data_IF_992888818319
#
_entry.id   IF_992888818319
#
_cell.length_a   1.000
_cell.length_b   1.000
_cell.length_c   1.000
_cell.angle_alpha   90.00
_cell.angle_beta   90.00
_cell.angle_gamma   90.00
#
_symmetry.space_group_name_H-M   'P 1'
#
loop_
_entity.id
_entity.type
_entity.pdbx_description
1 polymer ?
#
# COMPACT_ATOMS: atom_id res chain seq x y z
N UNK A 1 7.27 5.35 26.37
CA UNK A 1 6.55 4.24 26.19
C UNK A 1 4.81 4.53 26.43
N UNK A 2 4.07 3.93 25.63
CA UNK A 2 2.66 4.17 25.40
C UNK A 2 1.75 3.71 26.02
N UNK A 3 0.55 3.93 26.86
CA UNK A 3 0.04 2.63 27.46
C UNK A 3 -1.15 2.23 26.79
N UNK A 4 -1.83 0.88 26.80
CA UNK A 4 -3.03 0.26 26.14
C UNK A 4 -4.27 1.61 26.33
N UNK A 5 -4.94 1.69 24.89
CA UNK A 5 -6.08 3.07 24.58
C UNK A 5 -5.38 4.04 24.13
N UNK A 6 -4.16 4.08 23.63
CA UNK A 6 -3.65 5.33 23.01
C UNK A 6 -3.45 4.63 21.66
N UNK A 7 -3.56 6.27 20.62
CA UNK A 7 -3.06 5.94 19.54
C UNK A 7 -1.81 6.28 19.16
N UNK A 8 -0.58 6.28 18.61
CA UNK A 8 0.80 6.10 18.44
C UNK A 8 1.14 6.00 16.90
N UNK A 9 2.23 6.51 16.64
CA UNK A 9 2.89 6.73 15.43
C UNK A 9 4.08 5.67 16.20
N UNK A 10 4.70 4.80 14.84
CA UNK A 10 5.51 3.64 15.16
C UNK A 10 6.57 3.83 13.53
N UNK A 11 7.83 4.32 14.19
CA UNK A 11 8.75 4.21 13.51
C UNK A 11 9.71 2.54 13.62
N UNK A 12 9.99 2.24 12.13
CA UNK A 12 10.59 0.69 11.76
C UNK A 12 10.07 -0.30 11.91
N UNK A 13 8.72 -0.44 11.68
CA UNK A 13 7.79 -1.25 11.91
C UNK A 13 7.41 -1.69 9.89
N UNK A 14 7.44 -0.75 9.40
CA UNK A 14 6.84 -0.43 8.09
C UNK A 14 7.28 -1.68 7.19
N UNK A 15 8.78 -2.14 7.30
CA UNK A 15 9.41 -3.17 6.20
C UNK A 15 8.08 -4.13 5.55
N UNK A 16 7.71 -5.19 7.08
CA UNK A 16 7.12 -6.25 6.86
C UNK A 16 5.40 -5.65 6.45
N UNK A 17 5.17 -4.45 6.48
CA UNK A 17 3.24 -4.10 7.06
C UNK A 17 3.06 -3.36 5.16
N UNK A 18 2.00 -3.70 4.61
CA UNK A 18 1.34 -3.55 3.60
C UNK A 18 0.37 -2.49 3.81
N UNK A 19 -0.77 -3.24 4.42
CA UNK A 19 -1.99 -2.04 4.80
C UNK A 19 -2.60 -2.51 6.50
N UNK A 20 -2.85 -3.82 6.83
CA UNK A 20 -2.71 -3.81 8.22
C UNK A 20 -2.18 -4.75 8.42
N UNK A 21 -1.96 -4.78 9.94
CA UNK A 21 -1.39 -5.44 11.01
C UNK A 21 -1.19 -5.48 12.29
N UNK A 22 -1.19 -6.71 12.94
CA UNK A 22 -1.32 -6.62 14.28
C UNK A 22 0.20 -7.20 14.84
N UNK A 23 0.61 -6.29 15.66
CA UNK A 23 1.73 -6.02 16.29
C UNK A 23 2.21 -6.49 17.60
N UNK A 24 2.61 -7.92 17.97
CA UNK A 24 2.69 -8.39 19.29
C UNK A 24 3.89 -8.45 19.59
N UNK A 25 4.38 -9.35 20.76
CA UNK A 25 5.69 -9.38 21.34
C UNK A 25 6.26 -10.34 20.42
N UNK A 26 7.44 -10.93 20.55
CA UNK A 26 8.25 -11.66 19.82
C UNK A 26 8.47 -13.44 21.02
N UNK A 27 8.08 -13.04 22.33
CA UNK A 27 8.02 -14.16 23.33
C UNK A 27 6.91 -14.24 23.84
N UNK A 28 6.34 -15.38 24.27
CA UNK A 28 4.89 -14.84 25.02
C UNK A 28 3.34 -15.19 24.40
N UNK A 29 3.54 -14.83 22.98
CA UNK A 29 1.71 -14.75 22.71
C UNK A 29 1.96 -16.30 21.80
N UNK A 30 2.10 -17.00 21.89
CA UNK A 30 1.88 -18.22 20.90
C UNK A 30 0.74 -18.84 20.13
N UNK A 31 0.16 -17.75 20.44
CA UNK A 31 -1.68 -17.80 20.46
C UNK A 31 -2.19 -16.64 19.81
N UNK A 32 -1.08 -15.66 19.31
CA UNK A 32 -1.68 -14.61 18.77
C UNK A 32 -2.32 -14.85 17.30
N UNK A 33 -3.38 -13.88 17.21
CA UNK A 33 -4.45 -14.08 16.08
C UNK A 33 -4.35 -12.43 15.61
N UNK A 34 -4.20 -12.31 14.29
CA UNK A 34 -4.67 -10.55 13.80
C UNK A 34 -6.09 -10.61 13.63
N UNK A 35 -6.11 -8.87 13.55
CA UNK A 35 -7.24 -8.21 13.70
C UNK A 35 -7.45 -8.49 12.41
N UNK A 36 -8.74 -8.84 12.34
CA UNK A 36 -9.80 -8.61 10.77
C UNK A 36 -9.14 -7.39 9.94
N UNK A 37 -9.07 -7.68 8.90
CA UNK A 37 -8.26 -6.82 7.83
C UNK A 37 -9.65 -5.48 7.73
N UNK A 38 -9.25 -4.20 7.15
CA UNK A 38 -10.38 -3.19 6.79
C UNK A 38 -11.22 -3.97 6.05
N UNK A 39 -12.69 -3.49 6.30
CA UNK A 39 -13.71 -3.68 5.22
C UNK A 39 -13.92 -2.63 4.92
N UNK A 40 -13.62 -1.81 3.73
CA UNK A 40 -13.97 -1.19 2.91
C UNK A 40 -15.24 -0.52 2.64
N UNK A 41 -15.83 0.22 2.20
CA UNK A 41 -17.66 0.56 1.90
C UNK A 41 -17.80 0.73 0.29
N UNK A 42 -16.62 1.00 -0.23
CA UNK A 42 -16.20 0.84 -1.40
C UNK A 42 -15.23 0.30 -1.69
N UNK A 43 -15.62 -0.14 -3.27
CA UNK A 43 -14.84 -1.31 -4.29
C UNK A 43 -13.80 -0.20 -5.33
N UNK A 44 -12.65 -0.99 -5.29
CA UNK A 44 -11.16 0.14 -6.31
C UNK A 44 -11.89 -0.99 -7.71
N UNK A 45 -12.94 -0.12 -8.52
CA UNK A 45 -13.09 -0.40 -9.79
C UNK A 45 -12.48 0.11 -10.99
N UNK A 46 -11.96 0.85 -10.83
CA UNK A 46 -11.00 2.14 -11.88
C UNK A 46 -10.09 1.66 -12.52
N UNK A 47 -9.67 0.92 -13.46
CA UNK A 47 -8.45 0.45 -13.55
C UNK A 47 -7.81 1.21 -14.54
N UNK A 48 -6.46 1.44 -14.27
CA UNK A 48 -5.95 1.96 -14.83
C UNK A 48 -3.55 1.24 -15.13
N UNK A 49 -3.17 1.55 -16.28
CA UNK A 49 -2.36 0.82 -16.84
C UNK A 49 -1.09 2.05 -16.25
N UNK A 50 -0.04 1.30 -16.08
CA UNK A 50 1.35 2.59 -15.62
C UNK A 50 2.69 1.86 -16.24
N UNK A 51 3.07 2.33 -17.08
CA UNK A 51 4.58 2.20 -17.41
C UNK A 51 5.34 3.35 -17.28
N UNK A 52 6.99 3.05 -17.01
CA UNK A 52 7.97 4.47 -16.57
C UNK A 52 8.03 4.63 -18.24
N UNK A 53 8.10 6.11 -18.83
CA UNK A 53 8.33 6.91 -19.71
C UNK A 53 10.09 6.04 -20.27
N UNK A 54 10.83 5.60 -19.52
CA UNK A 54 12.39 5.59 -19.56
C UNK A 54 11.95 4.00 -18.84
N UNK A 55 12.45 2.70 -19.60
CA UNK A 55 12.27 1.76 -18.82
C UNK A 55 13.61 0.96 -18.11
N UNK A 56 14.71 1.90 -17.98
CA UNK A 56 15.58 1.80 -16.96
C UNK A 56 15.30 1.69 -15.84
N UNK A 57 14.31 2.74 -15.79
CA UNK A 57 13.68 3.18 -14.28
C UNK A 57 12.54 2.53 -14.01
N UNK A 58 12.14 1.40 -14.35
CA UNK A 58 11.38 0.35 -13.75
C UNK A 58 11.36 -0.58 -12.49
N UNK A 59 12.63 -0.51 -11.89
CA UNK A 59 12.78 -0.68 -10.47
C UNK A 59 12.54 0.41 -9.46
N UNK A 60 12.41 1.75 -9.43
CA UNK A 60 11.74 2.93 -8.86
C UNK A 60 10.76 3.08 -9.63
N UNK A 61 9.88 2.47 -10.31
CA UNK A 61 8.45 2.68 -10.76
C UNK A 61 7.97 1.51 -9.38
N UNK A 62 8.56 0.59 -9.60
CA UNK A 62 8.19 -0.45 -8.69
C UNK A 62 7.89 -0.31 -7.10
N UNK A 63 9.13 0.29 -6.57
CA UNK A 63 9.31 0.79 -5.15
C UNK A 63 8.01 1.93 -4.91
N UNK A 64 7.94 2.77 -6.03
CA UNK A 64 6.80 3.83 -5.78
C UNK A 64 5.40 3.54 -5.87
N UNK A 65 5.41 2.04 -6.81
CA UNK A 65 4.08 1.22 -6.25
C UNK A 65 4.03 0.82 -5.08
N UNK A 66 5.03 -0.07 -4.51
CA UNK A 66 4.47 -0.50 -3.18
C UNK A 66 4.85 0.99 -2.39
N UNK A 67 5.16 2.00 -2.00
CA UNK A 67 4.73 2.77 -1.49
C UNK A 67 3.49 3.59 -1.38
N UNK A 68 3.40 3.71 -2.57
CA UNK A 68 1.89 3.47 -2.52
C UNK A 68 0.28 3.29 -1.86
N UNK A 69 1.05 1.59 -2.29
CA UNK A 69 0.08 0.86 -1.69
C UNK A 69 0.18 0.60 -0.37
N UNK A 70 0.78 1.35 0.24
CA UNK A 70 0.98 1.15 2.03
C UNK A 70 0.34 2.78 2.04
N UNK A 71 0.64 3.89 1.30
CA UNK A 71 -0.08 4.65 1.61
C UNK A 71 -1.66 5.17 1.14
N UNK A 72 -2.17 4.22 0.16
CA UNK A 72 -3.70 4.06 0.17
C UNK A 72 -4.42 2.74 0.04
N UNK A 73 -5.12 3.20 1.73
CA UNK A 73 -5.34 1.39 1.63
C UNK A 73 -6.82 1.01 1.13
N UNK A 74 -7.18 1.31 0.27
CA UNK A 74 -8.31 0.89 -1.30
C UNK A 74 -7.33 0.52 -2.61
N UNK A 75 -5.98 1.05 -2.49
CA UNK A 75 -5.59 0.58 -3.69
C UNK A 75 -5.16 -0.68 -3.84
N UNK A 76 -5.42 -0.91 -5.27
CA UNK A 76 -4.33 -2.54 -5.09
C UNK A 76 -3.54 -2.30 -6.39
N UNK A 77 -2.77 -2.42 -6.57
CA UNK A 77 -1.38 -2.82 -7.56
C UNK A 77 -1.23 -4.30 -7.82
N UNK A 78 -1.48 -4.72 -9.36
CA UNK A 78 -0.95 -6.11 -10.12
C UNK A 78 -0.36 -6.40 -10.70
N UNK A 79 0.40 -7.24 -11.48
CA UNK A 79 1.06 -7.53 -12.64
C UNK A 79 0.38 -8.41 -13.33
N UNK A 80 -0.36 -7.96 -14.96
CA UNK A 80 -0.44 -8.82 -15.70
C UNK A 80 0.23 -9.63 -16.79
N UNK A 81 -0.42 -10.96 -17.04
CA UNK A 81 -0.17 -11.94 -17.25
C UNK A 81 1.09 -11.44 -18.63
N UNK A 82 0.12 -9.79 -19.22
CA UNK A 82 1.11 -9.22 -20.49
C UNK A 82 2.70 -8.36 -19.86
N UNK A 83 2.79 -8.63 -18.63
CA UNK A 83 3.74 -7.32 -17.68
C UNK A 83 3.54 -6.43 -17.86
N UNK A 84 2.07 -5.97 -17.97
CA UNK A 84 1.43 -4.76 -17.50
C UNK A 84 1.04 -4.60 -16.33
N UNK A 85 1.77 -3.25 -15.66
CA UNK A 85 1.56 -3.10 -14.27
C UNK A 85 0.19 -1.63 -14.20
N UNK A 86 -0.51 -2.41 -13.42
CA UNK A 86 -2.70 -2.33 -13.46
C UNK A 86 -2.27 -1.71 -11.69
N UNK A 87 -3.08 -0.20 -11.90
CA UNK A 87 -3.39 0.11 -10.62
C UNK A 87 -5.11 0.24 -10.28
N UNK A 88 -5.60 0.14 -9.48
CA UNK A 88 -7.23 -0.07 -9.28
C UNK A 88 -7.61 0.43 -7.81
N UNK A 89 -8.45 1.89 -8.32
CA UNK A 89 -9.16 2.63 -7.60
C UNK A 89 -10.39 3.00 -7.57
N UNK A 90 -10.83 4.13 -6.51
CA UNK A 90 -12.24 4.33 -6.30
C UNK A 90 -12.74 5.17 -7.37
N UNK A 91 -12.13 5.76 -7.85
CA UNK A 91 -12.83 7.05 -8.60
C UNK A 91 -11.26 7.77 -9.00
N UNK A 92 -11.99 8.50 -10.21
CA UNK A 92 -10.84 9.64 -10.95
C UNK A 92 -9.60 10.82 -10.07
N UNK A 93 -10.64 10.98 -8.80
CA UNK A 93 -10.04 11.78 -8.26
C UNK A 93 -8.80 11.33 -7.11
N UNK A 94 -9.37 9.86 -6.93
CA UNK A 94 -8.50 9.15 -6.17
C UNK A 94 -7.37 8.77 -6.82
N UNK A 95 -7.60 8.43 -8.30
CA UNK A 95 -6.53 8.08 -8.86
C UNK A 95 -5.54 8.96 -9.62
N UNK A 96 -6.37 10.69 -9.50
CA UNK A 96 -5.05 11.51 -9.77
C UNK A 96 -4.43 11.82 -8.40
N UNK A 97 -4.39 11.78 -7.33
CA UNK A 97 -4.05 11.70 -6.28
C UNK A 97 -2.70 10.78 -6.34
N UNK A 98 -3.16 9.48 -6.59
CA UNK A 98 -2.64 8.23 -6.59
C UNK A 98 -1.04 8.55 -7.59
N UNK A 99 -1.20 9.12 -8.89
CA UNK A 99 -0.89 9.41 -9.90
C UNK A 99 0.56 10.32 -9.51
N UNK A 100 -0.01 11.47 -8.61
CA UNK A 100 0.37 12.71 -8.30
C UNK A 100 2.05 12.23 -7.39
N UNK A 101 1.51 11.84 -6.43
CA UNK A 101 2.31 10.62 -5.14
C UNK A 101 3.14 10.29 -6.03
N UNK A 102 3.22 8.92 -7.07
CA UNK A 102 3.51 8.19 -7.20
C UNK A 102 4.88 8.90 -8.86
N UNK A 103 4.32 10.11 -9.41
CA UNK A 103 5.40 10.75 -10.19
C UNK A 103 6.32 11.65 -9.27
N UNK A 104 5.93 12.20 -7.77
CA UNK A 104 6.39 13.31 -7.33
C UNK A 104 6.63 12.99 -5.87
N UNK A 105 6.52 12.22 -5.61
CA UNK A 105 6.92 12.04 -4.17
C UNK A 105 7.92 10.61 -4.08
N UNK A 106 7.36 9.56 -4.73
CA UNK A 106 8.18 8.28 -4.86
C UNK A 106 8.91 7.77 -5.68
N UNK A 107 8.94 8.63 -6.96
CA UNK A 107 9.59 7.77 -8.36
C UNK A 107 11.49 8.53 -8.07
#
# INVERSE_FOLDING_TARGET
RVPAGNWVLIEGVDQPIVKTATVTEPRGNEEAQIFRPLKFNTTSVIKIAVEPVNPSELPKMLDGLRKVNKSYPSLTTKVEESGEHVILGTGELYLDCVMHDLRKMYS
#
